data_IF_981378811263
#
_entry.id   IF_981378811263
#
_cell.length_a   1.000
_cell.length_b   1.000
_cell.length_c   1.000
_cell.angle_alpha   90.00
_cell.angle_beta   90.00
_cell.angle_gamma   90.00
#
_symmetry.space_group_name_H-M   'P 1'
#
loop_
_entity.id
_entity.type
_entity.pdbx_description
1 polymer ?
#
# COMPACT_ATOMS: atom_id res chain seq x y z
N UNK A 1 17.71 -3.14 12.53
CA UNK A 1 16.82 -3.06 11.33
C UNK A 1 17.00 -2.18 10.58
N UNK A 2 16.78 -2.08 9.07
CA UNK A 2 16.14 -0.49 8.42
C UNK A 2 14.92 -0.57 7.73
N UNK A 3 14.34 0.17 7.07
CA UNK A 3 13.03 -0.10 6.44
C UNK A 3 13.66 -0.11 4.83
N UNK A 4 12.72 -0.27 3.71
CA UNK A 4 13.53 -0.34 2.84
C UNK A 4 13.31 0.98 1.93
N UNK A 5 12.68 1.84 2.14
CA UNK A 5 11.97 3.32 2.15
C UNK A 5 12.49 4.00 2.25
N UNK A 6 12.63 5.44 1.81
CA UNK A 6 13.26 6.50 2.45
C UNK A 6 11.45 6.81 3.00
N UNK A 7 11.99 7.14 4.74
CA UNK A 7 10.82 8.43 4.90
C UNK A 7 10.32 9.37 3.98
N UNK A 8 8.97 9.38 4.48
CA UNK A 8 8.18 10.84 3.82
C UNK A 8 8.62 12.14 3.79
N UNK A 9 9.02 12.13 4.89
CA UNK A 9 9.85 13.89 5.24
C UNK A 9 10.84 14.44 4.45
N UNK A 10 11.69 12.91 4.52
CA UNK A 10 13.01 13.08 3.91
C UNK A 10 12.78 13.18 2.39
N UNK A 11 12.24 12.37 2.16
CA UNK A 11 11.53 12.33 0.52
C UNK A 11 11.34 13.69 -0.13
N UNK A 12 10.13 14.20 0.72
CA UNK A 12 9.79 15.75 0.14
C UNK A 12 11.05 16.79 0.33
N UNK A 13 11.84 16.27 1.61
CA UNK A 13 12.75 17.88 1.91
C UNK A 13 13.82 17.14 0.64
N UNK A 14 13.97 16.32 -0.05
CA UNK A 14 14.92 15.97 -1.66
C UNK A 14 16.27 15.19 -0.38
N UNK A 15 16.26 15.22 0.67
CA UNK A 15 17.82 14.55 1.40
C UNK A 15 17.84 13.13 1.13
N UNK A 16 18.75 12.46 1.29
CA UNK A 16 19.10 11.16 1.86
C UNK A 16 18.65 10.70 3.32
N UNK A 17 18.02 10.07 3.25
CA UNK A 17 17.38 8.96 4.78
C UNK A 17 18.12 8.36 4.71
N UNK A 18 18.37 8.32 6.21
CA UNK A 18 19.09 6.89 6.94
C UNK A 18 18.37 5.74 7.40
N UNK A 19 17.09 5.76 7.08
CA UNK A 19 16.06 4.75 7.40
C UNK A 19 16.22 4.03 8.61
N UNK A 20 16.68 4.63 9.62
CA UNK A 20 16.58 4.07 11.28
C UNK A 20 14.82 3.58 11.47
N UNK A 21 14.53 2.66 12.31
CA UNK A 21 13.09 2.38 12.98
C UNK A 21 13.07 2.47 14.08
N UNK A 22 11.62 3.29 15.04
CA UNK A 22 10.27 3.84 13.80
C UNK A 22 10.58 5.05 13.27
N UNK A 23 11.76 6.22 13.60
CA UNK A 23 11.84 7.10 13.03
C UNK A 23 13.36 7.14 12.39
N UNK A 24 13.15 8.06 11.32
CA UNK A 24 14.46 8.27 11.22
C UNK A 24 15.57 9.22 11.60
N UNK A 25 16.87 9.18 12.09
CA UNK A 25 17.45 10.02 12.61
C UNK A 25 17.54 11.29 12.12
N UNK A 26 17.57 11.64 10.86
CA UNK A 26 17.64 13.11 10.08
C UNK A 26 16.34 13.74 10.59
N UNK A 27 15.17 13.46 10.77
CA UNK A 27 13.99 13.98 10.97
C UNK A 27 14.35 14.09 12.68
N UNK A 28 14.71 12.88 13.74
CA UNK A 28 14.52 13.09 14.72
C UNK A 28 15.87 14.64 15.50
N UNK A 29 16.96 14.33 14.72
CA UNK A 29 18.16 15.38 14.94
C UNK A 29 17.52 16.70 14.25
N UNK A 30 16.28 16.80 13.68
CA UNK A 30 16.26 17.71 13.02
C UNK A 30 15.04 18.76 13.60
N UNK A 31 14.56 17.65 14.32
CA UNK A 31 13.23 18.05 15.17
C UNK A 31 11.92 18.36 14.78
N UNK A 32 12.00 17.77 13.31
CA UNK A 32 10.80 16.99 12.82
C UNK A 32 9.91 16.33 12.69
N UNK A 33 8.61 16.50 12.64
CA UNK A 33 8.17 15.08 12.65
C UNK A 33 8.70 14.11 11.26
N UNK A 34 8.43 12.80 12.09
CA UNK A 34 8.73 11.56 10.73
C UNK A 34 7.67 11.37 10.56
N UNK A 35 7.16 11.52 9.12
CA UNK A 35 5.99 10.88 8.58
C UNK A 35 5.68 9.40 8.10
N UNK A 36 6.45 8.66 8.93
CA UNK A 36 6.62 7.51 8.64
C UNK A 36 7.55 6.90 6.76
N UNK A 37 7.16 5.65 6.67
CA UNK A 37 7.90 4.79 4.98
C UNK A 37 6.11 4.20 4.75
N UNK A 38 6.51 5.02 3.13
CA UNK A 38 4.88 5.15 2.75
C UNK A 38 4.94 2.91 2.25
N UNK A 39 3.84 2.70 2.65
CA UNK A 39 3.26 1.25 2.03
C UNK A 39 2.81 2.04 0.65
N UNK A 40 3.21 0.45 -0.53
CA UNK A 40 2.81 0.63 -1.55
C UNK A 40 1.23 -0.02 -1.56
N UNK A 41 0.09 1.11 -1.66
CA UNK A 41 -1.08 0.28 -2.01
C UNK A 41 -0.91 -0.29 -2.86
N UNK A 42 -1.93 -1.47 -2.88
CA UNK A 42 -1.98 -2.19 -4.46
C UNK A 42 -3.56 -2.03 -4.68
N UNK A 43 -3.83 -1.53 -5.57
CA UNK A 43 -5.60 -1.71 -5.64
C UNK A 43 -5.48 -2.70 -7.43
N UNK A 44 -6.43 -3.67 -7.20
CA UNK A 44 -6.71 -4.93 -8.25
C UNK A 44 -6.81 -3.95 -9.32
N UNK A 45 -5.63 -4.46 -10.41
CA UNK A 45 -5.96 -3.77 -11.76
C UNK A 45 -6.47 -4.54 -12.50
N UNK A 46 -7.81 -3.44 -13.21
CA UNK A 46 -8.46 -3.41 -14.11
C UNK A 46 -7.51 -3.20 -15.35
N UNK A 47 -7.05 -4.47 -16.35
CA UNK A 47 -6.36 -4.19 -17.55
C UNK A 47 -6.94 -3.35 -18.33
N UNK A 48 -6.35 -2.31 -18.43
CA UNK A 48 -7.08 -1.06 -19.33
C UNK A 48 -5.90 -0.90 -20.48
N UNK A 49 -4.65 -1.23 -19.97
CA UNK A 49 -3.71 -1.26 -20.69
C UNK A 49 -2.73 -0.02 -20.54
N UNK A 50 -2.99 0.81 -19.47
CA UNK A 50 -2.48 1.97 -19.40
C UNK A 50 -1.64 1.96 -17.97
N UNK A 51 -1.16 0.78 -17.03
CA UNK A 51 -0.27 0.34 -15.91
C UNK A 51 0.81 -0.61 -16.65
N UNK A 52 2.12 -0.41 -15.88
CA UNK A 52 3.14 -1.16 -16.56
C UNK A 52 3.04 -2.10 -15.19
N UNK A 53 2.37 -3.70 -15.69
CA UNK A 53 2.51 -5.07 -14.82
C UNK A 53 3.38 -4.52 -13.47
N UNK A 54 3.27 -4.45 -12.61
CA UNK A 54 3.94 -4.42 -11.41
C UNK A 54 4.30 -5.70 -10.54
N UNK A 55 3.61 -6.83 -11.30
CA UNK A 55 2.92 -8.10 -9.85
C UNK A 55 1.57 -7.44 -10.10
N UNK A 56 1.03 -7.95 -10.52
CA UNK A 56 -0.49 -8.40 -9.81
C UNK A 56 -0.79 -9.32 -8.92
N UNK A 57 -0.80 -8.67 -7.64
CA UNK A 57 -1.72 -9.44 -6.56
C UNK A 57 -2.73 -9.45 -6.48
N UNK A 58 -3.68 -10.19 -7.34
CA UNK A 58 -4.74 -10.96 -7.68
C UNK A 58 -5.49 -11.17 -5.99
N UNK A 59 -6.32 -10.59 -5.18
CA UNK A 59 -6.66 -10.61 -4.17
C UNK A 59 -7.78 -11.51 -4.68
N UNK A 60 -7.30 -12.92 -5.01
CA UNK A 60 -9.00 -13.77 -4.43
C UNK A 60 -9.43 -14.02 -3.52
N UNK A 61 -10.89 -13.16 -3.69
CA UNK A 61 -11.49 -13.20 -2.56
C UNK A 61 -11.77 -14.55 -2.09
N UNK A 62 -11.74 -14.76 -0.57
CA UNK A 62 -12.15 -15.97 0.05
C UNK A 62 -13.73 -16.11 -0.15
N UNK A 63 -14.33 -16.46 -0.75
CA UNK A 63 -15.73 -16.45 -0.91
C UNK A 63 -16.37 -16.05 -0.36
N UNK A 64 -17.22 -14.59 -0.57
CA UNK A 64 -18.09 -14.39 0.38
C UNK A 64 -19.25 -14.92 -0.06
N UNK A 65 -19.50 -15.12 1.46
CA UNK A 65 -20.96 -16.55 1.47
C UNK A 65 -22.64 -15.97 0.55
N UNK A 66 -22.41 -14.61 0.22
CA UNK A 66 -22.98 -14.31 -0.40
C UNK A 66 -22.78 -14.04 -1.75
N UNK A 67 -22.73 -15.51 -2.61
CA UNK A 67 -23.18 -15.41 -4.36
C UNK A 67 -24.18 -14.68 -4.59
N UNK A 68 -24.27 -14.57 -6.33
CA UNK A 68 -24.85 -13.67 -6.45
C UNK A 68 -26.31 -14.40 -6.53
N UNK A 69 -27.60 -13.70 -6.25
CA UNK A 69 -28.64 -13.97 -6.03
C UNK A 69 -29.46 -14.73 -7.17
N UNK A 70 -29.63 -15.89 -7.25
CA UNK A 70 -29.93 -16.78 -8.10
C UNK A 70 -30.53 -18.06 -7.23
N UNK A 71 -31.60 -17.98 -7.56
CA UNK A 71 -32.89 -19.31 -6.34
C UNK A 71 -33.39 -18.45 -5.52
N UNK A 72 -34.04 -17.81 -5.14
CA UNK A 72 -35.10 -17.68 -4.79
C UNK A 72 -36.49 -17.08 -5.34
N UNK A 73 -37.19 -17.51 -5.95
CA UNK A 73 -38.69 -17.54 -6.84
C UNK A 73 -39.20 -18.99 -7.55
N UNK A 74 -38.87 -20.07 -7.05
CA UNK A 74 -39.72 -21.26 -6.85
C UNK A 74 -40.11 -21.36 -5.78
N UNK A 75 -41.47 -20.68 -5.51
CA UNK A 75 -42.63 -21.44 -4.34
C UNK A 75 -43.72 -20.19 -4.25
N UNK A 76 -45.00 -20.41 -5.49
CA UNK A 76 -45.63 -21.55 -5.02
C UNK A 76 -46.03 -22.12 -6.61
#
# INVERSE_FOLDING_TARGET
MKAKQSCRTCKQRKIRCDKSIPFCNNCKNTRRECLGYRTRLLWPDHHDGRRKDSGSMVYEPLETPLGPLQLMANIS
#
